data_IF_237142842260
#
_entry.id   IF_237142842260
#
_cell.length_a   1.000
_cell.length_b   1.000
_cell.length_c   1.000
_cell.angle_alpha   90.00
_cell.angle_beta   90.00
_cell.angle_gamma   90.00
#
_symmetry.space_group_name_H-M   'P 1'
#
loop_
_entity.id
_entity.type
_entity.pdbx_description
1 polymer ?
#
# COMPACT_ATOMS: atom_id res chain seq x y z
N UNK A 1 -1.96 -12.75 13.44
CA UNK A 1 -3.03 -11.80 12.66
C UNK A 1 -2.34 -10.57 12.52
N UNK A 2 -2.41 -9.29 11.66
CA UNK A 2 -1.64 -8.40 11.27
C UNK A 2 -2.91 -7.42 11.36
N UNK A 3 -2.86 -6.13 11.55
CA UNK A 3 -3.55 -4.88 11.18
C UNK A 3 -3.29 -3.82 10.31
N UNK A 4 -4.14 -3.35 9.52
CA UNK A 4 -3.45 -2.23 8.42
C UNK A 4 -2.84 -1.39 9.35
N UNK A 5 -3.33 -0.43 10.49
CA UNK A 5 -2.86 0.27 10.89
C UNK A 5 -1.03 0.61 10.79
N UNK A 6 -0.35 1.66 10.88
CA UNK A 6 0.99 1.77 11.27
C UNK A 6 1.27 1.95 12.69
N UNK A 7 2.99 1.39 13.30
CA UNK A 7 3.56 0.19 12.79
C UNK A 7 2.54 -1.28 13.08
N UNK A 8 2.91 -2.28 11.44
CA UNK A 8 2.55 -3.44 11.64
C UNK A 8 3.63 -3.87 11.09
N UNK A 9 3.03 -6.00 11.33
CA UNK A 9 4.04 -6.87 11.09
C UNK A 9 4.49 -6.45 9.40
N UNK A 10 3.56 -5.84 8.21
CA UNK A 10 4.12 -5.42 7.06
C UNK A 10 4.77 -4.95 6.97
N UNK A 11 4.59 -3.58 7.96
CA UNK A 11 5.41 -2.50 8.02
C UNK A 11 7.39 -2.62 8.57
N UNK A 12 7.36 -3.81 8.78
CA UNK A 12 8.97 -3.67 9.43
C UNK A 12 9.93 -3.66 9.20
N UNK A 13 10.29 -3.70 7.45
CA UNK A 13 11.13 -3.62 6.97
C UNK A 13 11.02 -2.46 6.60
N UNK A 14 10.05 -1.54 6.77
CA UNK A 14 9.87 0.11 5.98
C UNK A 14 10.32 0.90 7.43
N UNK A 15 10.43 0.15 8.48
CA UNK A 15 10.47 0.73 9.89
C UNK A 15 11.84 0.75 9.82
N UNK A 16 12.68 0.04 9.28
CA UNK A 16 14.53 -0.39 9.45
C UNK A 16 14.14 -1.38 10.58
N UNK A 17 13.16 -2.47 10.97
CA UNK A 17 13.52 -3.46 12.29
C UNK A 17 14.08 -4.41 11.79
N UNK A 18 14.02 -4.70 10.56
CA UNK A 18 14.61 -6.25 9.79
C UNK A 18 14.45 -5.94 8.34
N UNK A 19 15.55 -6.71 7.60
CA UNK A 19 16.07 -6.73 6.11
C UNK A 19 14.62 -7.12 5.26
N UNK A 20 14.35 -6.55 4.11
CA UNK A 20 12.91 -6.77 3.40
C UNK A 20 13.35 -8.18 2.57
N UNK A 21 14.65 -9.05 2.66
CA UNK A 21 14.34 -10.47 2.02
C UNK A 21 14.59 -11.45 3.52
N UNK A 22 14.59 -10.89 4.20
CA UNK A 22 14.91 -11.89 5.94
C UNK A 22 13.58 -12.85 5.75
N UNK A 23 14.18 -14.12 5.69
CA UNK A 23 13.22 -15.00 5.64
C UNK A 23 12.25 -15.39 6.79
N UNK A 24 12.59 -14.58 8.02
CA UNK A 24 11.45 -15.11 8.54
C UNK A 24 9.95 -14.03 8.54
N UNK A 25 10.74 -12.77 7.88
CA UNK A 25 9.62 -11.75 7.32
C UNK A 25 9.21 -12.20 6.06
N UNK A 26 9.54 -12.87 5.48
CA UNK A 26 8.73 -12.75 4.09
C UNK A 26 7.85 -14.36 4.38
N UNK A 27 8.12 -14.79 5.28
CA UNK A 27 6.93 -16.07 5.60
C UNK A 27 5.85 -15.04 6.52
N UNK A 28 6.20 -14.00 6.74
CA UNK A 28 5.43 -13.33 8.06
C UNK A 28 4.40 -12.68 7.11
N UNK A 29 5.02 -12.48 6.28
CA UNK A 29 4.22 -11.15 4.96
C UNK A 29 3.26 -12.10 3.93
N UNK A 30 3.57 -13.54 3.87
CA UNK A 30 2.87 -14.32 3.30
C UNK A 30 1.32 -14.93 4.15
N UNK A 31 2.15 -14.93 5.30
CA UNK A 31 0.89 -15.08 6.27
C UNK A 31 -0.23 -14.02 6.52
N UNK A 32 0.55 -12.84 6.14
CA UNK A 32 -0.21 -11.50 6.20
C UNK A 32 -1.21 -11.14 5.53
N UNK A 33 -0.79 -11.52 3.75
CA UNK A 33 -1.69 -11.41 2.58
C UNK A 33 -2.37 -12.47 2.34
N UNK A 34 -3.01 -13.23 3.31
CA UNK A 34 -3.68 -14.81 2.96
C UNK A 34 -4.74 -14.82 3.65
N UNK A 35 -5.60 -16.07 3.71
CA UNK A 35 -7.00 -15.98 4.40
C UNK A 35 -6.59 -16.44 5.89
N UNK A 36 -5.14 -16.62 6.12
CA UNK A 36 -4.79 -17.16 7.36
C UNK A 36 -4.94 -15.84 8.27
N UNK A 37 -4.51 -14.83 7.93
CA UNK A 37 -5.09 -13.08 8.58
C UNK A 37 -6.59 -12.61 8.32
N UNK A 38 -6.92 -13.04 10.03
CA UNK A 38 -8.56 -12.46 9.81
C UNK A 38 -9.19 -11.33 9.83
N UNK A 39 -8.24 -10.69 9.28
CA UNK A 39 -8.32 -9.14 8.45
C UNK A 39 -7.81 -9.24 7.11
N UNK A 40 -7.38 -10.21 6.51
CA UNK A 40 -7.23 -10.27 4.95
C UNK A 40 -8.56 -10.28 4.24
N UNK A 41 -8.74 -9.47 3.94
CA UNK A 41 -10.33 -9.72 2.75
C UNK A 41 -9.85 -9.48 0.99
N UNK A 42 -10.28 -10.80 0.63
CA UNK A 42 -10.16 -11.38 -0.79
C UNK A 42 -11.89 -11.04 -1.42
N UNK A 43 -11.67 -10.10 -2.00
CA UNK A 43 -13.17 -9.71 -2.68
C UNK A 43 -12.71 -10.09 -4.60
N UNK A 44 -13.80 -9.94 -5.09
CA UNK A 44 -13.81 -10.55 -6.35
C UNK A 44 -12.47 -9.51 -6.97
N UNK A 45 -12.54 -8.42 -6.56
CA UNK A 45 -11.51 -7.42 -7.28
C UNK A 45 -10.27 -6.95 -6.03
N UNK A 46 -11.11 -6.22 -4.96
CA UNK A 46 -10.13 -5.54 -4.26
C UNK A 46 -9.61 -6.74 -3.14
N UNK A 47 -8.28 -6.53 -2.84
CA UNK A 47 -7.83 -7.69 -1.56
C UNK A 47 -6.69 -6.87 -1.01
N UNK A 48 -6.93 -6.44 0.04
CA UNK A 48 -5.75 -6.02 1.10
C UNK A 48 -6.04 -6.33 2.61
N UNK A 49 -5.48 -5.79 3.27
CA UNK A 49 -5.56 -5.61 5.29
C UNK A 49 -6.51 -4.80 5.40
N UNK A 50 -7.18 -5.44 6.34
CA UNK A 50 -7.78 -4.16 7.10
C UNK A 50 -7.79 -4.43 8.97
N UNK A 51 -8.65 -3.97 9.19
CA UNK A 51 -9.05 -3.71 10.79
C UNK A 51 -10.13 -4.01 11.52
N UNK A 52 -9.84 -4.71 12.93
CA UNK A 52 -10.48 -4.64 13.51
C UNK A 52 -11.93 -3.41 13.79
N UNK A 53 -10.72 -1.82 13.73
CA UNK A 53 -11.34 -0.54 14.10
C UNK A 53 -12.64 0.01 13.02
N UNK A 54 -12.65 -0.93 11.46
CA UNK A 54 -13.53 -0.52 10.46
C UNK A 54 -14.53 -1.57 10.33
N UNK A 55 -14.32 -2.64 11.23
CA UNK A 55 -15.06 -3.63 10.78
C UNK A 55 -14.49 -4.52 9.88
N UNK A 56 -15.11 -5.58 9.43
CA UNK A 56 -15.03 -6.73 8.78
C UNK A 56 -15.58 -6.22 6.89
N UNK A 57 -14.54 -6.53 6.19
CA UNK A 57 -15.15 -6.28 4.50
C UNK A 57 -13.84 -5.01 4.32
N UNK A 58 -13.38 -4.25 5.47
CA UNK A 58 -13.06 -3.24 5.09
C UNK A 58 -11.32 -3.12 4.75
N UNK A 59 -11.09 -2.77 3.41
CA UNK A 59 -9.47 -2.63 3.58
C UNK A 59 -8.88 -1.55 3.67
N UNK A 60 -7.92 -0.80 4.26
CA UNK A 60 -7.23 0.05 4.37
C UNK A 60 -6.14 0.08 3.29
N UNK A 61 -6.31 1.47 2.71
CA UNK A 61 -5.17 2.03 1.26
C UNK A 61 -4.06 1.86 1.65
N UNK A 62 -3.87 2.26 3.12
CA UNK A 62 -2.50 2.33 3.96
C UNK A 62 -1.89 0.90 3.75
N UNK A 63 -2.50 0.00 4.19
CA UNK A 63 -1.88 -1.79 3.75
C UNK A 63 -1.28 -2.00 2.67
N UNK A 64 -1.94 -0.97 1.63
CA UNK A 64 -1.75 -1.30 -0.17
C UNK A 64 -0.38 -0.72 -0.14
N UNK A 65 -0.14 0.86 0.43
CA UNK A 65 0.72 1.32 0.80
C UNK A 65 1.96 0.68 0.96
N UNK A 66 2.14 -0.29 2.22
CA UNK A 66 2.80 -1.28 2.96
C UNK A 66 3.21 -1.95 1.99
N UNK A 67 2.16 -2.78 1.12
CA UNK A 67 2.05 -4.18 0.21
C UNK A 67 3.43 -3.58 -0.79
N UNK A 68 3.31 -2.26 -1.41
CA UNK A 68 3.94 -2.00 -2.39
C UNK A 68 5.45 -1.49 -1.89
N UNK A 69 5.56 -1.04 -0.76
CA UNK A 69 6.91 -0.38 -0.38
C UNK A 69 7.80 -1.40 0.52
N UNK A 70 7.55 -2.42 0.61
CA UNK A 70 8.13 -4.07 1.22
C UNK A 70 8.22 -4.77 -0.01
N UNK A 71 7.80 -4.78 -1.09
CA UNK A 71 8.21 -5.18 -2.53
C UNK A 71 9.01 -5.41 -3.37
N UNK A 72 9.60 -6.37 -3.67
CA UNK A 72 10.47 -6.34 -4.97
C UNK A 72 9.88 -6.99 -6.43
N UNK A 73 8.54 -7.03 -6.00
CA UNK A 73 8.02 -7.73 -7.42
C UNK A 73 7.59 -6.74 -8.11
N UNK A 74 8.04 -6.07 -9.34
CA UNK A 74 7.55 -5.11 -10.13
C UNK A 74 5.42 -5.48 -10.36
N UNK A 75 5.31 -6.97 -11.03
CA UNK A 75 4.09 -7.08 -11.39
C UNK A 75 3.49 -6.49 -9.79
N UNK A 76 3.53 -7.32 -8.70
CA UNK A 76 2.61 -7.04 -7.33
C UNK A 76 2.65 -5.33 -7.24
N UNK A 77 3.57 -4.93 -7.32
CA UNK A 77 3.36 -2.94 -7.15
C UNK A 77 2.69 -2.59 -8.13
N UNK A 78 2.79 -3.03 -9.48
CA UNK A 78 2.02 -2.29 -10.40
C UNK A 78 0.30 -2.80 -10.35
N UNK A 79 -0.23 -4.10 -9.99
CA UNK A 79 -1.00 -4.49 -9.30
C UNK A 79 -1.78 -3.76 -8.12
N UNK A 80 -1.04 -3.61 -7.21
CA UNK A 80 -1.84 -2.51 -5.89
C UNK A 80 -2.02 -1.38 -6.51
N UNK A 81 -0.94 -0.73 -7.13
CA UNK A 81 -1.10 0.50 -7.74
C UNK A 81 -2.80 1.15 -8.48
N UNK A 82 -2.85 -0.11 -9.22
CA UNK A 82 -4.22 -0.37 -9.88
C UNK A 82 -5.31 0.34 -9.06
N UNK A 83 -5.10 -1.17 -7.63
CA UNK A 83 -5.90 -1.57 -7.09
C UNK A 83 -6.05 -0.26 -5.38
N UNK A 84 -4.95 0.57 -5.42
CA UNK A 84 -4.97 2.22 -4.80
C UNK A 84 -6.09 2.88 -5.83
N UNK A 85 -5.75 2.92 -7.43
CA UNK A 85 -6.34 4.13 -7.66
C UNK A 85 -7.81 3.91 -8.15
N UNK A 86 -8.20 2.75 -8.22
CA UNK A 86 -9.39 2.12 -8.49
C UNK A 86 -10.41 1.87 -6.87
N UNK A 87 -9.88 2.10 -6.19
CA UNK A 87 -10.30 2.15 -4.56
C UNK A 87 -10.63 3.59 -4.36
N UNK A 88 -10.02 4.95 -4.74
CA UNK A 88 -10.27 6.04 -4.42
C UNK A 88 -11.64 6.79 -4.69
N UNK A 89 -12.51 5.80 -4.94
CA UNK A 89 -13.97 6.08 -5.52
C UNK A 89 -14.14 8.07 -6.20
N UNK A 90 -13.50 8.05 -7.09
CA UNK A 90 -12.92 9.10 -8.28
C UNK A 90 -12.90 10.66 -7.49
N UNK A 91 -13.02 10.36 -5.97
CA UNK A 91 -12.23 11.69 -5.22
C UNK A 91 -11.30 11.74 -5.47
N UNK A 92 -9.77 11.49 -5.72
CA UNK A 92 -8.68 11.54 -6.01
C UNK A 92 -7.37 11.70 -4.83
N UNK A 93 -8.58 10.89 -3.74
CA UNK A 93 -7.89 11.19 -2.43
C UNK A 93 -8.01 9.70 -1.81
N UNK A 94 -6.98 9.14 -0.93
CA UNK A 94 -6.90 8.15 0.12
C UNK A 94 -7.52 8.42 1.27
N UNK A 95 -8.71 7.14 1.34
CA UNK A 95 -9.59 6.61 2.45
C UNK A 95 -9.31 5.89 3.79
N UNK A 96 -9.44 6.30 4.62
CA UNK A 96 -9.22 5.47 5.74
C UNK A 96 -9.46 3.88 5.38
N UNK A 97 -10.24 3.49 5.09
CA UNK A 97 -10.90 2.04 4.52
C UNK A 97 -11.97 2.06 3.11
N UNK A 98 -12.06 0.86 2.53
CA UNK A 98 -13.36 1.26 1.48
C UNK A 98 -13.47 -0.34 1.70
N UNK A 99 -14.96 -0.34 1.28
CA UNK A 99 -15.53 -1.75 1.48
C UNK A 99 -14.73 -2.70 0.41
N UNK A 100 -14.26 -3.98 0.16
CA UNK A 100 -13.61 -4.26 -0.56
C UNK A 100 -14.53 -5.25 -1.94
N UNK A 101 -16.02 -5.35 -1.42
CA UNK A 101 -16.79 -5.04 -2.88
C UNK A 101 -17.54 -4.15 -3.40
N UNK A 102 -17.55 -2.93 -2.71
CA UNK A 102 -18.06 -1.17 -3.24
C UNK A 102 -17.29 -0.29 -2.33
N UNK A 103 -16.01 0.45 -3.02
CA UNK A 103 -15.43 1.39 -2.96
C UNK A 103 -15.75 2.57 -2.33
N UNK A 104 -17.21 2.91 -2.89
CA UNK A 104 -17.83 4.19 -2.84
C UNK A 104 -18.13 3.97 -1.33
N UNK A 105 -18.45 2.83 -0.74
CA UNK A 105 -18.24 3.11 0.67
C UNK A 105 -17.28 2.77 1.13
N UNK A 106 -16.81 3.84 1.97
CA UNK A 106 -15.76 4.40 2.39
C UNK A 106 -15.59 5.09 3.56
N UNK A 107 -14.61 4.79 4.69
CA UNK A 107 -14.47 5.74 5.84
C UNK A 107 -13.39 7.08 5.78
N UNK A 108 -14.06 8.03 6.69
CA UNK A 108 -13.18 9.34 6.24
C UNK A 108 -12.45 10.06 5.06
N UNK A 109 -13.67 10.55 4.31
CA UNK A 109 -13.15 11.17 3.28
C UNK A 109 -11.90 11.80 2.82
N UNK A 110 -11.35 12.03 3.79
CA UNK A 110 -10.26 12.98 4.14
C UNK A 110 -9.19 12.89 5.50
N UNK A 111 -8.34 11.77 4.91
CA UNK A 111 -7.57 11.43 6.15
C UNK A 111 -6.22 11.96 5.47
N UNK A 112 -5.72 12.54 6.29
CA UNK A 112 -4.11 13.31 5.59
C UNK A 112 -2.83 12.21 5.63
N UNK A 113 -2.91 11.24 6.89
CA UNK A 113 -1.89 10.18 6.70
C UNK A 113 -1.87 9.26 5.52
N UNK A 114 -3.12 8.50 5.33
CA UNK A 114 -3.37 7.75 4.00
C UNK A 114 -2.88 8.27 3.24
N UNK A 115 -3.33 9.72 2.84
CA UNK A 115 -2.67 10.67 1.50
C UNK A 115 -1.32 10.71 1.37
N UNK A 116 -0.67 11.08 2.77
CA UNK A 116 0.98 11.42 2.75
C UNK A 116 1.83 10.14 2.18
N UNK A 117 1.37 9.22 2.66
CA UNK A 117 1.74 8.05 2.76
C UNK A 117 1.77 7.27 1.48
N UNK A 118 0.86 7.38 0.70
CA UNK A 118 0.23 7.31 -1.27
C UNK A 118 0.97 8.58 -1.53
N UNK A 119 0.99 9.49 -1.48
CA UNK A 119 2.51 10.63 -1.87
C UNK A 119 4.11 9.56 -1.64
N UNK A 120 4.09 9.55 -1.07
CA UNK A 120 5.38 8.69 -0.43
C UNK A 120 5.89 7.29 -0.93
N UNK A 121 5.00 6.65 -0.67
CA UNK A 121 4.76 5.43 -2.10
C UNK A 121 5.12 6.01 -3.96
N UNK A 122 4.16 6.84 -4.00
CA UNK A 122 4.54 7.28 -5.20
C UNK A 122 6.36 8.26 -5.87
N UNK A 123 7.02 8.36 -4.46
CA UNK A 123 8.07 9.49 -4.36
C UNK A 123 9.09 8.29 -4.31
N UNK A 124 8.71 6.94 -3.37
CA UNK A 124 9.86 6.10 -3.60
C UNK A 124 9.89 5.36 -4.67
N UNK A 125 8.59 4.97 -5.65
CA UNK A 125 8.94 4.49 -6.96
C UNK A 125 9.19 5.66 -7.91
N UNK A 126 9.29 6.51 -7.66
CA UNK A 126 9.52 7.30 -8.78
C UNK A 126 11.16 7.57 -8.92
N UNK A 127 12.02 7.07 -7.36
CA UNK A 127 13.24 6.78 -7.39
C UNK A 127 13.92 6.00 -7.70
N UNK A 128 12.94 4.79 -7.33
CA UNK A 128 13.63 3.23 -7.06
C UNK A 128 13.32 2.59 -8.36
N UNK A 129 12.09 2.84 -8.83
CA UNK A 129 11.24 1.80 -10.07
C UNK A 129 11.30 2.99 -10.62
N UNK A 130 11.70 4.09 -11.44
CA UNK A 130 10.92 4.99 -12.37
C UNK A 130 9.73 4.57 -13.83
N UNK A 131 10.96 3.19 -14.46
CA UNK A 131 10.54 2.73 -15.34
C UNK A 131 8.58 2.32 -15.24
N UNK A 132 8.38 1.87 -14.01
CA UNK A 132 6.63 1.66 -13.13
C UNK A 132 5.76 2.46 -13.31
N UNK A 133 6.03 3.62 -13.23
CA UNK A 133 5.27 4.86 -13.22
C UNK A 133 5.54 5.92 -13.95
N UNK A 134 6.96 6.14 -14.78
CA UNK A 134 7.03 7.18 -15.45
C UNK A 134 6.57 6.89 -16.84
N UNK A 135 6.01 7.46 -17.96
CA UNK A 135 5.15 7.20 -19.28
C UNK A 135 6.96 8.04 -19.47
N UNK A 136 7.61 8.14 -21.14
CA UNK A 136 8.47 8.36 -21.26
C UNK A 136 8.51 10.01 -21.66
N UNK A 137 7.70 10.62 -21.41
CA UNK A 137 7.81 12.31 -21.98
C UNK A 137 7.44 13.31 -20.71
N UNK A 138 8.08 12.37 -19.48
CA UNK A 138 8.51 13.47 -18.02
C UNK A 138 9.64 13.14 -18.04
N UNK A 139 10.67 14.32 -18.64
CA UNK A 139 11.91 14.82 -18.06
C UNK A 139 11.50 15.18 -16.18
N UNK A 140 11.85 14.53 -15.40
CA UNK A 140 11.81 14.73 -14.35
C UNK A 140 13.64 15.72 -14.14
N UNK A 141 13.36 17.23 -14.05
CA UNK A 141 14.80 17.47 -13.11
C UNK A 141 14.81 17.33 -12.42
N UNK A 142 16.50 16.82 -12.75
CA UNK A 142 17.32 16.17 -11.71
C UNK A 142 17.32 17.50 -10.09
N UNK A 143 16.20 17.35 -9.66
CA UNK A 143 16.00 17.92 -8.45
C UNK A 143 16.86 16.71 -7.10
N UNK A 144 18.14 16.87 -7.13
CA UNK A 144 18.87 16.02 -5.84
C UNK A 144 20.37 15.78 -6.43
N UNK A 145 20.96 16.27 -6.83
CA UNK A 145 22.34 16.99 -6.76
C UNK A 145 22.22 17.89 -5.77
N UNK A 146 21.93 17.68 -4.60
CA UNK A 146 22.34 18.49 -3.23
C UNK A 146 23.12 16.91 -2.55
N UNK A 147 24.04 16.54 -2.76
CA UNK A 147 25.52 16.04 -1.98
C UNK A 147 27.03 16.27 -2.24
N UNK A 148 27.26 17.30 -1.93
CA UNK A 148 29.00 17.18 -1.62
C UNK A 148 29.05 16.09 -0.48
#
# INVERSE_FOLDING_TARGET
MDDANLPSLLSLPYFGFIDNDDKIYLKTRDFVLSDWNKFWFNGEKFQGVGSPHTGLGYIWPMSLCMKILTSTNDQEILETLELLKESSADTGLMHESFYYNDPNNYTRSWFAWANSLFGETILHLAKEKPDLIMIDDFKFIKLLDASK
#
